data_IF_023447882527
#
_entry.id   IF_023447882527
#
_cell.length_a   1.000
_cell.length_b   1.000
_cell.length_c   1.000
_cell.angle_alpha   90.00
_cell.angle_beta   90.00
_cell.angle_gamma   90.00
#
_symmetry.space_group_name_H-M   'P 1'
#
loop_
_entity.id
_entity.type
_entity.pdbx_description
1 polymer ?
#
# COMPACT_ATOMS: atom_id res chain seq x y z
N UNK A 1 -18.41 -3.05 3.10
CA UNK A 1 -17.41 -2.02 2.76
C UNK A 1 -16.17 -1.84 3.83
N UNK A 2 -15.87 -3.17 4.46
CA UNK A 2 -15.05 -2.89 5.65
C UNK A 2 -13.81 -4.31 4.76
N UNK A 3 -14.51 -5.12 4.12
CA UNK A 3 -13.36 -6.21 3.65
C UNK A 3 -12.90 -5.56 2.16
N UNK A 4 -13.11 -4.41 1.35
CA UNK A 4 -12.80 -4.51 0.58
C UNK A 4 -11.07 -3.77 1.04
N UNK A 5 -11.12 -2.67 1.90
CA UNK A 5 -9.90 -2.07 2.52
C UNK A 5 -8.99 -3.31 3.10
N UNK A 6 -9.66 -4.55 3.61
CA UNK A 6 -8.92 -5.60 4.79
C UNK A 6 -7.69 -5.68 3.60
N UNK A 7 -8.85 -6.17 2.31
CA UNK A 7 -7.69 -6.49 1.02
C UNK A 7 -6.35 -5.68 0.51
N UNK A 8 -7.09 -4.16 0.23
CA UNK A 8 -5.93 -3.39 0.31
C UNK A 8 -4.42 -3.31 1.59
N UNK A 9 -4.82 -3.50 2.50
CA UNK A 9 -4.26 -3.39 3.38
C UNK A 9 -3.41 -5.01 3.41
N UNK A 10 -3.86 -5.92 3.12
CA UNK A 10 -2.55 -6.87 3.50
C UNK A 10 -2.01 -7.38 1.96
N UNK A 11 -2.72 -6.45 1.01
CA UNK A 11 -1.31 -6.25 -0.04
C UNK A 11 -0.45 -5.34 -0.18
N UNK A 12 -0.65 -4.15 0.65
CA UNK A 12 0.70 -3.47 1.57
C UNK A 12 0.95 -3.83 2.73
N UNK A 13 0.73 -4.70 3.37
CA UNK A 13 1.58 -5.33 4.60
C UNK A 13 2.54 -6.17 3.92
N UNK A 14 2.08 -7.33 2.27
CA UNK A 14 3.37 -8.19 2.11
C UNK A 14 4.09 -7.69 1.05
N UNK A 15 3.74 -5.88 1.14
CA UNK A 15 5.00 -5.33 0.15
C UNK A 15 4.37 -6.13 -1.50
N UNK A 16 3.09 -6.01 -2.33
CA UNK A 16 2.98 -6.16 -2.74
C UNK A 16 2.89 -5.39 -3.73
N UNK A 17 3.60 -4.23 -4.14
CA UNK A 17 3.00 -2.81 -4.01
C UNK A 17 2.57 -2.38 -5.94
N UNK A 18 2.83 -2.91 -6.76
CA UNK A 18 2.28 -2.68 -7.82
C UNK A 18 0.59 -3.27 -7.84
N UNK A 19 0.44 -4.92 -6.80
CA UNK A 19 -0.81 -5.29 -6.89
C UNK A 19 -1.75 -3.88 -6.17
N UNK A 20 -1.22 -3.38 -4.87
CA UNK A 20 -1.99 -2.34 -4.74
C UNK A 20 -2.33 -1.29 -5.08
N UNK A 21 -1.08 -0.92 -5.91
CA UNK A 21 -1.42 0.04 -6.74
C UNK A 21 -2.54 0.30 -7.85
N UNK A 22 -2.42 -1.26 -8.61
CA UNK A 22 -3.61 -1.31 -9.74
C UNK A 22 -5.09 -1.62 -9.25
N UNK A 23 -5.12 -1.79 -8.00
CA UNK A 23 -6.60 -1.99 -7.27
C UNK A 23 -7.22 -0.85 -6.48
N UNK A 24 -6.08 0.09 -6.30
CA UNK A 24 -6.17 1.77 -6.09
C UNK A 24 -6.75 2.05 -7.78
N UNK A 25 -5.89 1.76 -8.36
CA UNK A 25 -6.92 2.21 -9.53
C UNK A 25 -8.16 2.03 -10.32
N UNK A 26 -8.06 0.30 -10.06
CA UNK A 26 -9.62 0.12 -10.24
C UNK A 26 -10.67 0.57 -9.65
N UNK A 27 -10.28 0.59 -8.04
CA UNK A 27 -11.62 0.85 -7.16
C UNK A 27 -11.97 2.68 -6.79
N UNK A 28 -10.91 3.18 -7.46
CA UNK A 28 -10.93 4.65 -7.41
C UNK A 28 -11.51 5.82 -8.29
N UNK A 29 -10.92 4.52 -9.89
CA UNK A 29 -10.61 4.95 -11.27
C UNK A 29 -9.85 6.17 -11.08
N UNK A 30 -8.60 6.31 -10.35
CA UNK A 30 -8.14 7.17 -10.63
C UNK A 30 -6.80 7.43 -11.55
N UNK A 31 -5.97 7.90 -11.63
CA UNK A 31 -4.81 8.72 -12.23
C UNK A 31 -3.40 7.90 -11.77
N UNK A 32 -2.55 7.15 -12.03
CA UNK A 32 -1.18 6.19 -11.38
C UNK A 32 -1.02 6.97 -10.41
N UNK A 33 -1.02 8.75 -10.34
CA UNK A 33 -0.16 9.57 -9.70
C UNK A 33 -0.82 9.16 -8.44
N UNK A 34 -2.42 9.84 -8.55
CA UNK A 34 -2.85 9.82 -7.47
C UNK A 34 -2.96 8.48 -6.75
N UNK A 35 -3.03 7.31 -7.44
CA UNK A 35 -3.28 5.73 -6.77
C UNK A 35 -1.74 5.52 -5.94
N UNK A 36 -0.52 5.69 -6.11
CA UNK A 36 0.68 6.11 -5.33
C UNK A 36 0.44 6.92 -4.59
N UNK A 37 0.22 7.86 -4.72
CA UNK A 37 -0.41 8.93 -3.27
C UNK A 37 -1.39 8.58 -2.49
N UNK A 38 -2.35 7.86 -2.79
CA UNK A 38 -3.25 7.18 -2.15
C UNK A 38 -2.19 6.01 -1.04
N UNK A 39 -1.69 5.36 -1.79
CA UNK A 39 -0.72 4.35 -1.53
C UNK A 39 0.00 4.67 -0.62
N UNK A 40 0.93 5.67 -0.48
CA UNK A 40 1.98 5.80 0.28
C UNK A 40 1.23 7.12 1.78
N UNK A 41 0.16 7.37 1.71
CA UNK A 41 -0.86 7.55 2.98
C UNK A 41 -1.29 6.66 3.60
N UNK A 42 -2.07 5.21 2.99
CA UNK A 42 -2.24 4.03 3.33
C UNK A 42 -1.21 3.43 4.24
N UNK A 43 -0.45 3.06 3.76
CA UNK A 43 1.03 2.77 4.02
C UNK A 43 1.37 3.11 5.56
N UNK A 44 1.65 4.64 5.21
CA UNK A 44 2.22 5.15 6.67
C UNK A 44 1.13 5.17 7.79
N UNK A 45 0.05 5.03 7.61
CA UNK A 45 -1.25 5.10 8.40
C UNK A 45 -1.26 3.31 9.23
N UNK A 46 -0.79 3.00 7.92
CA UNK A 46 -0.60 0.90 8.57
C UNK A 46 0.36 1.08 9.54
N UNK A 47 1.82 1.58 9.08
CA UNK A 47 3.12 1.74 9.73
C UNK A 47 3.00 2.33 11.04
N UNK A 48 2.60 3.12 11.04
CA UNK A 48 1.52 3.84 13.02
C UNK A 48 1.15 2.96 13.65
N UNK A 49 -0.13 2.13 12.97
CA UNK A 49 -1.24 1.70 13.58
C UNK A 49 -1.35 0.51 14.18
N UNK A 50 -0.32 -0.63 12.89
CA UNK A 50 0.06 -1.69 13.11
C UNK A 50 1.26 -2.09 12.62
N UNK A 51 2.13 -1.51 12.88
CA UNK A 51 3.77 -1.58 13.04
C UNK A 51 4.24 -3.32 12.67
N UNK A 52 3.80 -4.07 13.84
CA UNK A 52 4.55 -5.07 13.62
C UNK A 52 3.64 -6.51 12.65
N UNK A 53 2.36 -6.03 11.93
CA UNK A 53 2.47 -6.62 10.72
C UNK A 53 3.29 -6.75 9.91
N UNK A 54 4.27 -5.37 9.39
CA UNK A 54 5.04 -5.43 8.35
C UNK A 54 6.59 -6.28 8.91
N UNK A 55 6.63 -7.13 7.47
CA UNK A 55 7.84 -8.24 7.83
C UNK A 55 9.24 -7.40 7.78
N UNK A 56 9.50 -6.09 7.22
CA UNK A 56 10.39 -5.42 6.08
C UNK A 56 10.18 -3.74 7.00
N UNK A 57 11.81 -3.35 7.25
CA UNK A 57 11.92 -2.19 7.60
C UNK A 57 11.30 -1.14 6.58
N UNK A 58 11.16 0.41 6.99
CA UNK A 58 10.81 1.17 5.85
C UNK A 58 11.63 1.39 4.60
N UNK A 59 12.83 1.41 4.86
CA UNK A 59 13.87 1.27 3.87
C UNK A 59 13.97 0.18 2.72
N UNK A 60 13.49 -1.41 3.83
CA UNK A 60 13.94 -2.55 2.53
C UNK A 60 12.30 -2.78 2.09
N UNK A 61 11.45 -2.03 2.43
CA UNK A 61 10.13 -1.88 1.36
C UNK A 61 9.89 -1.38 0.16
N UNK A 62 10.86 -0.39 0.42
CA UNK A 62 10.68 0.94 -0.37
C UNK A 62 11.80 0.57 -1.35
N UNK A 63 13.27 -0.07 -1.47
CA UNK A 63 13.95 -0.51 -2.19
C UNK A 63 14.09 -0.51 -3.30
N UNK A 64 13.03 -1.02 -3.92
CA UNK A 64 13.15 -1.60 -5.46
C UNK A 64 12.08 -0.54 -6.49
N UNK A 65 11.40 0.22 -5.11
CA UNK A 65 10.40 1.17 -6.20
C UNK A 65 10.97 2.28 -6.66
N UNK A 66 12.07 2.86 -5.80
CA UNK A 66 12.55 4.48 -6.21
C UNK A 66 13.94 4.47 -6.83
N UNK A 67 14.52 2.70 -7.01
CA UNK A 67 15.79 2.31 -7.71
C UNK A 67 15.55 2.52 -9.43
#
# INVERSE_FOLDING_TARGET
MSGEWEALDELIVEGRILSAVYWIRAAFECSLQEAVQFLYARYDRLRQTRPDDFAKSHEDYWRDVYT
#
